data_IF_988875148024
#
_entry.id   IF_988875148024
#
_cell.length_a   1.000
_cell.length_b   1.000
_cell.length_c   1.000
_cell.angle_alpha   90.00
_cell.angle_beta   90.00
_cell.angle_gamma   90.00
#
_symmetry.space_group_name_H-M   'P 1'
#
loop_
_entity.id
_entity.type
_entity.pdbx_description
1 polymer ?
#
# COMPACT_ATOMS: atom_id res chain seq x y z
N UNK A 1 16.33 17.06 -12.94
CA UNK A 1 14.93 18.53 -11.87
C UNK A 1 15.28 18.31 -10.14
N UNK A 2 14.34 19.32 -9.49
CA UNK A 2 14.85 19.27 -7.95
C UNK A 2 13.39 18.25 -7.59
N UNK A 3 14.06 16.86 -7.06
CA UNK A 3 13.31 16.33 -6.27
C UNK A 3 12.15 16.51 -5.17
N UNK A 4 11.73 17.57 -4.97
CA UNK A 4 10.94 18.10 -4.18
C UNK A 4 9.93 17.38 -3.42
N UNK A 5 9.51 16.22 -4.45
CA UNK A 5 8.62 15.25 -3.48
C UNK A 5 9.18 14.37 -2.36
N UNK A 6 10.43 13.86 -2.76
CA UNK A 6 11.24 13.24 -2.14
C UNK A 6 12.23 13.56 -0.98
N UNK A 7 12.31 14.93 -0.87
CA UNK A 7 13.19 15.75 -0.23
C UNK A 7 11.77 16.74 0.94
N UNK A 8 10.27 16.73 0.53
CA UNK A 8 9.03 16.75 1.29
C UNK A 8 9.16 15.57 2.15
N UNK A 9 8.72 14.65 1.73
CA UNK A 9 8.28 13.40 2.23
C UNK A 9 9.40 12.66 3.09
N UNK A 10 10.90 13.27 3.21
CA UNK A 10 11.73 12.98 3.80
C UNK A 10 11.70 13.72 4.89
N UNK A 11 11.32 15.38 4.77
CA UNK A 11 10.88 16.16 5.95
C UNK A 11 9.70 15.88 6.88
N UNK A 12 8.76 15.27 6.04
CA UNK A 12 7.67 15.08 6.66
C UNK A 12 8.03 13.20 7.56
N UNK A 13 8.66 12.84 6.83
CA UNK A 13 8.90 11.15 7.74
C UNK A 13 10.05 11.75 8.69
N UNK A 14 10.54 12.62 8.87
CA UNK A 14 11.95 13.06 10.23
C UNK A 14 10.12 13.15 10.96
N UNK A 15 9.38 14.51 11.09
CA UNK A 15 8.93 14.90 11.79
C UNK A 15 7.94 13.73 12.35
N UNK A 16 7.44 12.77 11.69
CA UNK A 16 6.26 11.64 12.00
C UNK A 16 6.86 10.58 12.92
N UNK A 17 8.54 10.44 12.87
CA UNK A 17 9.21 9.55 13.41
C UNK A 17 9.88 9.83 14.71
N UNK A 18 10.12 11.61 14.93
CA UNK A 18 10.41 12.08 15.69
C UNK A 18 9.41 12.04 16.82
N UNK A 19 7.87 12.58 16.11
CA UNK A 19 7.08 12.42 17.17
C UNK A 19 6.20 10.93 17.76
N UNK A 20 6.02 10.41 16.59
CA UNK A 20 5.83 8.76 16.69
C UNK A 20 7.11 7.91 17.84
N UNK A 21 7.87 8.26 17.66
CA UNK A 21 9.26 7.64 19.02
C UNK A 21 9.05 8.40 20.04
N UNK A 22 8.56 9.82 20.24
CA UNK A 22 8.89 9.73 21.43
C UNK A 22 7.69 10.07 22.42
N UNK A 23 6.54 9.27 21.71
CA UNK A 23 5.36 9.18 22.71
C UNK A 23 6.33 7.48 23.75
N UNK A 24 5.23 7.74 24.91
CA UNK A 24 5.36 6.64 25.80
C UNK A 24 5.07 5.30 25.05
N UNK A 25 5.23 4.28 25.57
CA UNK A 25 4.79 3.00 25.10
C UNK A 25 3.48 3.03 25.79
N UNK A 26 2.36 2.06 25.62
CA UNK A 26 1.09 2.48 26.59
C UNK A 26 1.46 1.62 27.80
N UNK A 27 2.98 0.52 28.04
CA UNK A 27 3.37 -0.20 28.98
C UNK A 27 4.49 0.50 29.80
N UNK A 28 4.86 1.59 29.20
CA UNK A 28 6.02 2.17 30.26
C UNK A 28 5.57 3.84 30.95
N UNK A 29 4.50 3.66 31.99
CA UNK A 29 4.26 4.60 31.88
C UNK A 29 5.11 5.32 33.66
N UNK A 30 6.31 4.98 33.68
CA UNK A 30 6.95 5.99 34.44
C UNK A 30 8.18 6.64 34.60
N UNK A 31 8.10 7.31 32.99
CA UNK A 31 8.67 8.78 32.24
C UNK A 31 7.93 9.63 32.34
N UNK A 32 7.61 11.02 33.11
CA UNK A 32 6.88 11.73 33.34
C UNK A 32 7.40 12.71 31.85
N UNK A 33 8.91 12.70 31.39
CA UNK A 33 9.22 13.70 30.07
C UNK A 33 9.09 13.08 28.93
N UNK A 34 8.59 13.92 27.58
CA UNK A 34 8.72 13.11 26.70
C UNK A 34 10.24 12.94 26.21
N UNK A 35 10.28 11.77 26.31
CA UNK A 35 12.41 11.37 25.33
C UNK A 35 12.37 12.02 24.12
N UNK A 36 12.97 13.54 23.90
CA UNK A 36 12.18 13.95 22.39
C UNK A 36 14.02 13.10 21.36
N UNK A 37 12.75 12.20 20.91
CA UNK A 37 13.96 11.25 20.02
C UNK A 37 14.27 12.61 18.73
N UNK A 38 15.64 12.12 18.27
CA UNK A 38 15.87 13.52 16.98
C UNK A 38 16.37 12.37 15.93
N UNK A 39 15.79 12.63 14.69
CA UNK A 39 16.21 11.56 13.50
C UNK A 39 16.79 12.44 12.72
N UNK A 40 17.91 11.93 12.05
CA UNK A 40 18.90 12.82 11.04
C UNK A 40 17.87 12.71 9.57
N UNK A 41 17.99 14.15 9.06
CA UNK A 41 17.16 13.84 7.52
C UNK A 41 17.68 12.67 6.44
N UNK A 42 19.15 12.69 6.46
CA UNK A 42 19.87 11.62 5.90
C UNK A 42 19.54 10.30 6.09
N UNK A 43 19.03 10.17 7.74
CA UNK A 43 18.49 8.88 7.78
C UNK A 43 17.35 8.45 6.92
N UNK A 44 16.01 9.01 6.77
CA UNK A 44 14.86 9.21 6.39
C UNK A 44 14.81 9.28 4.95
N UNK A 45 15.82 9.93 4.08
CA UNK A 45 16.22 9.38 2.79
C UNK A 45 16.29 7.72 2.33
N UNK A 46 17.75 7.72 3.12
CA UNK A 46 17.37 5.91 3.23
C UNK A 46 17.00 5.01 3.58
N UNK A 47 15.89 5.30 4.35
CA UNK A 47 14.29 4.48 5.15
C UNK A 47 13.11 4.93 3.51
N UNK A 48 13.86 6.05 3.19
CA UNK A 48 12.74 5.67 1.66
C UNK A 48 13.03 5.26 0.31
N UNK A 49 14.69 5.47 0.46
CA UNK A 49 15.36 4.44 -0.65
C UNK A 49 15.18 2.81 -0.43
N UNK A 50 15.46 2.40 0.69
CA UNK A 50 14.96 1.29 1.38
C UNK A 50 13.27 1.01 1.21
N UNK A 51 12.29 1.27 1.18
CA UNK A 51 10.79 1.14 0.90
C UNK A 51 10.89 0.76 -0.97
N UNK A 52 11.55 1.59 -1.39
CA UNK A 52 11.73 1.95 -2.68
C UNK A 52 12.30 0.86 -3.56
N UNK A 53 12.95 -0.27 -2.74
CA UNK A 53 13.46 -1.39 -3.06
C UNK A 53 15.42 -1.10 -3.34
N UNK A 54 16.09 0.41 -3.02
CA UNK A 54 17.18 0.71 -3.09
C UNK A 54 17.50 0.08 -2.21
N UNK A 55 19.04 -0.09 -2.52
CA UNK A 55 20.06 -0.37 -1.62
C UNK A 55 21.01 0.83 -0.98
N UNK A 56 20.41 2.14 -1.41
CA UNK A 56 21.13 3.00 -0.69
C UNK A 56 20.51 4.67 -1.83
N UNK A 57 20.12 5.99 -0.80
CA UNK A 57 20.01 6.92 -1.43
C UNK A 57 20.83 7.52 -2.66
N UNK A 58 21.98 7.21 -2.32
CA UNK A 58 23.24 7.59 -3.79
C UNK A 58 22.18 6.47 -4.89
N UNK A 59 21.61 5.50 -4.80
CA UNK A 59 21.88 4.37 -6.07
C UNK A 59 20.14 5.14 -6.52
N UNK A 60 19.02 5.49 -5.20
CA UNK A 60 18.03 5.34 -5.76
C UNK A 60 18.24 7.22 -7.09
N UNK A 61 18.58 7.85 -6.49
CA UNK A 61 19.25 9.32 -7.50
C UNK A 61 19.93 8.89 -8.35
N UNK A 62 20.40 7.77 -8.59
CA UNK A 62 21.51 7.54 -10.01
C UNK A 62 20.46 6.93 -11.20
N UNK A 63 19.50 7.02 -10.46
CA UNK A 63 18.09 6.04 -11.73
C UNK A 63 17.29 7.15 -12.09
N UNK A 64 17.79 8.25 -12.14
CA UNK A 64 17.14 9.08 -12.70
C UNK A 64 15.54 9.33 -13.10
N UNK A 65 15.04 8.77 -12.45
CA UNK A 65 13.52 9.41 -12.29
C UNK A 65 13.13 10.61 -12.16
N UNK A 66 12.02 11.14 -12.78
CA UNK A 66 11.08 12.12 -12.47
C UNK A 66 10.07 12.58 -11.15
N UNK A 67 10.77 11.65 -9.63
CA UNK A 67 10.31 11.35 -8.62
C UNK A 67 9.30 12.34 -8.03
N UNK A 68 8.91 14.18 -8.79
CA UNK A 68 8.07 15.40 -9.02
C UNK A 68 6.96 14.82 -9.70
N UNK A 69 6.76 14.00 -10.79
CA UNK A 69 5.61 13.38 -11.01
C UNK A 69 4.89 12.26 -9.97
N UNK A 70 3.68 12.32 -9.89
CA UNK A 70 2.58 12.19 -8.89
C UNK A 70 2.43 10.53 -9.78
N UNK A 71 1.82 10.25 -10.57
CA UNK A 71 1.76 9.49 -11.28
C UNK A 71 3.06 8.46 -10.88
N UNK A 72 4.20 9.05 -11.58
CA UNK A 72 5.39 7.92 -11.55
C UNK A 72 5.60 7.71 -9.72
N UNK A 73 5.19 8.25 -8.82
CA UNK A 73 5.47 7.98 -7.77
C UNK A 73 4.56 6.69 -7.26
N UNK A 74 3.57 7.54 -7.97
CA UNK A 74 2.48 6.20 -7.22
C UNK A 74 2.52 5.01 -7.74
N UNK A 75 2.66 4.90 -9.27
CA UNK A 75 3.25 3.79 -9.88
C UNK A 75 4.18 2.63 -8.87
N UNK A 76 5.57 3.74 -8.82
CA UNK A 76 6.56 2.96 -8.08
C UNK A 76 6.19 2.22 -6.81
N UNK A 77 5.03 3.26 -6.01
CA UNK A 77 4.49 2.37 -4.36
C UNK A 77 4.08 1.26 -4.76
N UNK A 78 3.12 1.22 -5.85
CA UNK A 78 2.39 0.11 -6.06
C UNK A 78 3.18 -1.31 -6.30
N UNK A 79 3.90 -0.78 -7.09
CA UNK A 79 4.80 -2.21 -8.18
C UNK A 79 6.09 -2.62 -6.90
N UNK A 80 6.45 -1.55 -6.01
CA UNK A 80 7.56 -1.73 -5.06
C UNK A 80 6.98 -2.06 -3.36
N UNK A 81 6.18 -1.16 -2.84
CA UNK A 81 6.04 -1.33 -1.73
C UNK A 81 4.82 -2.15 -1.39
N UNK A 82 3.22 -1.78 -1.87
CA UNK A 82 2.27 -1.95 -1.70
C UNK A 82 1.98 -3.92 -2.10
N UNK A 83 2.18 -4.51 -3.37
CA UNK A 83 2.60 -5.86 -3.81
C UNK A 83 4.24 -6.96 -3.22
N UNK A 84 4.13 -5.80 -2.50
CA UNK A 84 5.93 -6.35 -2.00
C UNK A 84 5.96 -6.94 -0.20
N UNK A 85 5.67 -7.84 -0.31
CA UNK A 85 5.54 -8.46 0.77
C UNK A 85 6.86 -8.34 1.70
N UNK A 86 7.93 -7.97 1.14
CA UNK A 86 9.68 -8.06 1.94
C UNK A 86 9.62 -6.33 2.24
N UNK A 87 8.60 -5.22 1.94
CA UNK A 87 9.16 -3.98 2.17
C UNK A 87 9.09 -3.54 3.09
N UNK A 88 8.66 -4.35 4.97
CA UNK A 88 8.78 -4.25 6.02
C UNK A 88 10.15 -5.07 6.25
N UNK A 89 10.62 -5.82 6.00
CA UNK A 89 11.87 -6.55 6.12
C UNK A 89 13.13 -5.36 5.35
N UNK A 90 13.23 -4.85 4.41
CA UNK A 90 13.57 -3.86 3.69
C UNK A 90 14.23 -2.85 4.70
N UNK A 91 13.01 -2.27 4.97
CA UNK A 91 13.23 -1.23 5.76
C UNK A 91 13.72 -1.57 7.23
N UNK A 92 13.28 -2.72 7.74
CA UNK A 92 14.03 -3.05 9.48
C UNK A 92 15.62 -3.34 9.20
N UNK A 93 15.99 -3.53 8.16
CA UNK A 93 17.56 -4.58 7.73
C UNK A 93 18.16 -2.93 7.65
N UNK A 94 17.30 -1.55 6.99
CA UNK A 94 18.07 -0.86 6.59
C UNK A 94 18.70 -0.04 8.14
N UNK A 95 17.30 -0.16 8.83
CA UNK A 95 17.73 0.37 10.20
C UNK A 95 19.06 -0.28 11.18
N UNK A 96 19.51 -1.73 10.84
CA UNK A 96 20.39 -2.03 11.12
C UNK A 96 21.60 -1.24 11.35
N UNK A 97 21.95 -0.87 10.16
CA UNK A 97 22.84 -0.25 9.13
C UNK A 97 23.15 1.01 9.64
N UNK A 98 22.06 1.64 9.58
CA UNK A 98 21.73 3.48 10.12
C UNK A 98 22.69 3.53 11.56
N UNK A 99 23.44 4.78 11.85
CA UNK A 99 24.28 5.14 13.00
C UNK A 99 22.68 5.95 13.60
N UNK A 100 21.85 5.27 14.40
CA UNK A 100 20.84 6.13 14.70
C UNK A 100 20.54 5.13 16.12
N UNK A 101 20.59 5.25 17.55
CA UNK A 101 20.20 5.01 18.37
C UNK A 101 18.56 5.01 18.61
N UNK A 102 18.11 5.84 18.48
CA UNK A 102 17.12 5.69 18.10
C UNK A 102 15.74 4.87 17.48
N UNK A 103 15.66 4.64 16.21
CA UNK A 103 15.39 4.00 15.54
C UNK A 103 15.55 2.65 16.05
N UNK A 104 16.99 2.18 16.27
CA UNK A 104 17.40 0.76 16.38
C UNK A 104 16.49 0.66 17.57
N UNK A 105 16.33 1.22 18.71
CA UNK A 105 15.74 0.99 20.16
C UNK A 105 14.07 0.79 20.08
N UNK A 106 13.76 1.34 18.71
CA UNK A 106 11.91 1.29 18.22
C UNK A 106 11.81 0.37 17.72
N UNK A 107 10.60 -0.61 18.16
CA UNK A 107 10.12 -2.15 17.30
C UNK A 107 9.69 -1.54 16.20
N UNK A 108 10.08 -2.35 15.18
CA UNK A 108 10.26 -2.42 13.76
C UNK A 108 9.24 -2.41 13.79
N UNK A 109 8.14 -2.57 13.67
CA UNK A 109 6.84 -2.40 13.31
C UNK A 109 6.11 -0.86 13.53
N UNK A 110 6.55 -0.41 14.35
CA UNK A 110 6.11 0.85 14.84
C UNK A 110 6.81 1.95 13.63
N UNK A 111 8.12 1.48 13.43
CA UNK A 111 9.12 2.71 12.61
C UNK A 111 8.51 2.04 10.99
N UNK A 112 8.75 0.95 10.43
CA UNK A 112 8.07 0.51 9.08
C UNK A 112 6.44 0.94 9.15
N UNK A 113 5.24 0.95 9.79
CA UNK A 113 4.16 1.92 10.24
C UNK A 113 4.56 3.30 9.77
N UNK A 114 4.93 4.16 10.62
CA UNK A 114 4.89 5.42 10.33
C UNK A 114 5.90 5.56 8.77
N UNK A 115 6.88 4.79 8.72
CA UNK A 115 7.38 4.44 6.94
C UNK A 115 6.87 4.65 5.67
N UNK A 116 5.88 3.30 6.03
CA UNK A 116 4.72 3.76 4.75
C UNK A 116 3.30 4.09 4.63
N UNK A 117 3.24 4.55 6.39
CA UNK A 117 2.05 5.67 6.46
C UNK A 117 2.57 7.27 5.32
N UNK A 118 3.89 7.39 5.47
CA UNK A 118 4.21 9.07 4.92
C UNK A 118 4.69 8.65 3.67
N UNK A 119 4.51 7.53 3.17
CA UNK A 119 5.20 7.31 1.64
C UNK A 119 3.50 6.78 1.04
N UNK A 120 2.68 6.64 1.47
CA UNK A 120 1.19 5.96 1.44
C UNK A 120 1.11 6.52 -0.08
N UNK A 121 0.29 6.86 -1.10
CA UNK A 121 -0.52 7.57 -1.74
C UNK A 121 -1.60 8.41 -1.32
N UNK A 122 -1.81 9.87 -1.47
CA UNK A 122 -3.15 10.39 -0.74
C UNK A 122 -4.22 9.50 -1.31
N UNK A 123 -5.11 9.70 -0.40
CA UNK A 123 -6.65 8.79 -1.11
C UNK A 123 -7.03 9.67 -1.64
N UNK A 124 -7.45 9.57 -2.85
CA UNK A 124 -8.56 9.95 -3.95
C UNK A 124 -9.42 10.82 -3.24
N UNK A 125 -10.26 10.50 -2.43
CA UNK A 125 -11.49 11.06 -1.71
C UNK A 125 -11.26 12.02 -0.82
N UNK A 126 -10.45 11.87 0.02
CA UNK A 126 -10.16 12.40 1.33
C UNK A 126 -8.40 13.00 1.70
N UNK A 127 -7.53 12.82 0.98
CA UNK A 127 -6.51 12.85 0.86
C UNK A 127 -5.54 12.12 2.09
N UNK A 128 -6.47 11.28 2.67
CA UNK A 128 -5.79 10.55 3.93
C UNK A 128 -4.57 9.59 3.43
N UNK A 129 -3.59 9.54 4.10
CA UNK A 129 -2.42 8.69 3.56
C UNK A 129 -2.93 7.10 4.65
N UNK A 130 -3.53 6.12 3.69
CA UNK A 130 -3.34 5.02 5.14
C UNK A 130 -2.81 4.21 3.92
N UNK A 131 -2.02 3.10 4.67
CA UNK A 131 -1.24 2.03 3.84
C UNK A 131 -2.32 0.86 3.14
N UNK A 132 -2.87 0.80 4.49
CA UNK A 132 -3.97 -0.18 4.37
C UNK A 132 -5.40 0.00 3.48
N UNK A 133 -5.28 1.36 2.53
CA UNK A 133 -5.78 1.32 1.42
C UNK A 133 -5.99 0.29 0.35
N UNK A 134 -6.18 0.81 -0.77
CA UNK A 134 -6.49 0.13 -2.20
C UNK A 134 -6.75 0.66 -3.15
N UNK A 135 -6.11 -0.12 -4.15
CA UNK A 135 -5.91 0.73 -5.82
C UNK A 135 -7.45 0.49 -6.20
N UNK A 136 -7.99 1.52 -7.51
CA UNK A 136 -9.06 1.35 -7.91
C UNK A 136 -8.82 1.27 -9.46
N UNK A 137 -9.09 0.58 -9.93
CA UNK A 137 -9.11 0.38 -11.56
C UNK A 137 -10.50 0.18 -12.09
N UNK A 138 -10.15 0.73 -13.75
CA UNK A 138 -11.35 1.79 -14.67
C UNK A 138 -11.80 0.16 -15.25
N UNK A 139 -12.56 0.58 -16.41
CA UNK A 139 -12.49 -0.17 -17.52
C UNK A 139 -12.10 -0.80 -18.19
N UNK A 140 -10.38 -1.00 -18.37
CA UNK A 140 -9.47 -1.56 -19.01
C UNK A 140 -9.37 -3.09 -17.79
N UNK A 141 -9.42 -3.02 -16.25
CA UNK A 141 -8.88 -3.89 -15.47
C UNK A 141 -7.79 -3.73 -15.30
N UNK A 142 -6.52 -3.13 -16.27
CA UNK A 142 -5.57 -3.55 -16.17
C UNK A 142 -4.85 -2.94 -15.07
N UNK A 143 -4.59 -1.26 -15.50
CA UNK A 143 -3.78 -0.75 -14.39
C UNK A 143 -4.49 0.05 -13.43
N UNK A 144 -4.09 0.45 -12.43
CA UNK A 144 -5.07 0.74 -11.48
C UNK A 144 -4.67 2.86 -11.64
N UNK A 145 -5.50 3.61 -11.48
CA UNK A 145 -5.84 4.58 -11.87
C UNK A 145 -5.69 5.80 -10.70
N UNK A 146 -6.27 4.73 -9.34
CA UNK A 146 -6.04 5.74 -8.03
C UNK A 146 -6.21 4.79 -7.17
N UNK A 147 -5.94 5.76 -5.79
CA UNK A 147 -5.72 4.70 -4.35
C UNK A 147 -6.83 5.43 -3.58
N UNK A 148 -7.39 4.82 -2.82
CA UNK A 148 -8.45 5.04 -1.80
C UNK A 148 -8.12 4.60 -0.52
N UNK A 149 -7.92 5.14 0.62
CA UNK A 149 -7.98 4.89 1.89
C UNK A 149 -9.02 3.45 2.53
N UNK A 150 -8.49 2.87 3.48
CA UNK A 150 -9.39 2.01 4.27
C UNK A 150 -11.03 2.14 4.32
N UNK A 151 -10.80 3.65 4.78
CA UNK A 151 -12.60 4.02 5.31
C UNK A 151 -13.12 4.30 3.97
N UNK A 152 -12.82 4.85 3.13
CA UNK A 152 -13.57 5.52 2.02
C UNK A 152 -13.22 4.31 1.08
N UNK A 153 -12.61 3.10 0.87
CA UNK A 153 -12.44 1.80 0.09
C UNK A 153 -13.60 1.60 1.05
N UNK A 154 -14.32 1.40 2.16
CA UNK A 154 -15.61 0.82 2.74
C UNK A 154 -16.58 1.07 2.56
N UNK A 155 -16.88 2.31 1.42
CA UNK A 155 -18.65 2.43 1.14
C UNK A 155 -18.81 2.18 -0.01
N UNK A 156 -19.89 1.05 0.56
CA UNK A 156 -20.14 -0.26 -0.56
C UNK A 156 -21.41 0.93 -1.89
N UNK A 157 -21.57 2.26 -1.63
CA UNK A 157 -22.56 2.80 -2.61
C UNK A 157 -21.60 3.03 -4.00
N UNK A 158 -19.84 4.03 -3.28
CA UNK A 158 -19.29 4.47 -4.28
C UNK A 158 -17.90 2.93 -4.84
N UNK A 159 -17.87 2.11 -4.52
CA UNK A 159 -16.75 1.00 -4.27
C UNK A 159 -17.03 -0.18 -4.49
N UNK A 160 -17.13 -1.35 -5.47
CA UNK A 160 -16.99 -2.88 -5.31
C UNK A 160 -15.84 -3.40 -5.31
N UNK A 161 -16.09 -4.95 -5.68
CA UNK A 161 -14.83 -5.38 -5.73
C UNK A 161 -15.60 -6.81 -7.32
N UNK A 162 -14.68 -7.13 -7.74
CA UNK A 162 -14.99 -7.99 -8.80
C UNK A 162 -15.17 -9.58 -7.78
N UNK A 163 -15.88 -10.52 -8.75
CA UNK A 163 -16.31 -11.64 -8.18
C UNK A 163 -14.88 -12.45 -8.24
N UNK A 164 -14.41 -12.23 -9.32
CA UNK A 164 -13.99 -13.10 -10.34
C UNK A 164 -11.94 -12.51 -9.98
N UNK A 165 -11.84 -11.27 -9.69
CA UNK A 165 -10.51 -10.13 -9.57
C UNK A 165 -9.93 -11.07 -8.27
N UNK A 166 -11.02 -10.98 -6.88
CA UNK A 166 -10.76 -10.61 -5.65
C UNK A 166 -11.11 -9.22 -4.81
N UNK A 167 -10.92 -10.03 -3.39
CA UNK A 167 -11.59 -9.02 -2.64
C UNK A 167 -10.14 -7.82 -2.53
N UNK A 168 -9.04 -7.97 -3.24
CA UNK A 168 -7.85 -6.60 -3.08
C UNK A 168 -7.78 -5.96 -4.22
N UNK A 169 -9.04 -5.87 -5.34
CA UNK A 169 -8.69 -4.87 -6.53
C UNK A 169 -10.35 -4.33 -6.13
N UNK A 170 -10.20 -2.97 -6.17
CA UNK A 170 -11.51 -2.05 -6.28
C UNK A 170 -11.98 -1.73 -7.64
N UNK A 171 -13.09 -1.78 -7.84
CA UNK A 171 -13.54 -0.89 -9.14
C UNK A 171 -15.05 -0.09 -8.53
N UNK A 172 -15.35 1.20 -8.67
CA UNK A 172 -16.34 1.87 -9.07
C UNK A 172 -17.53 0.95 -9.43
N UNK A 173 -18.60 1.51 -8.21
CA UNK A 173 -19.49 0.49 -7.97
C UNK A 173 -20.65 0.54 -9.74
N UNK A 174 -20.39 1.61 -10.34
CA UNK A 174 -21.06 2.01 -11.61
C UNK A 174 -20.75 1.23 -12.62
N UNK A 175 -18.85 0.38 -12.04
CA UNK A 175 -18.76 -0.69 -13.56
C UNK A 175 -18.90 -1.59 -13.28
N UNK A 176 -19.66 -2.12 -12.14
CA UNK A 176 -20.01 -3.70 -11.72
C UNK A 176 -21.15 -3.82 -12.20
N UNK A 177 -21.50 -4.74 -12.91
CA UNK A 177 -22.93 -5.22 -13.15
C UNK A 177 -23.51 -6.13 -11.59
N UNK A 178 -24.85 -6.21 -12.10
CA UNK A 178 -25.53 -6.86 -10.89
C UNK A 178 -25.14 -8.23 -10.56
N UNK A 179 -24.42 -8.91 -10.95
CA UNK A 179 -23.48 -10.30 -10.38
C UNK A 179 -22.31 -9.80 -9.62
N UNK A 180 -21.85 -8.63 -9.86
CA UNK A 180 -20.87 -7.85 -9.07
C UNK A 180 -19.29 -8.03 -9.75
N UNK A 181 -19.68 -8.02 -11.21
CA UNK A 181 -18.38 -8.44 -12.57
C UNK A 181 -18.49 -7.19 -12.98
N UNK A 182 -16.76 -6.84 -13.24
CA UNK A 182 -16.25 -6.09 -13.85
C UNK A 182 -16.20 -6.51 -15.17
N UNK A 183 -16.31 -5.21 -16.06
CA UNK A 183 -16.43 -5.39 -17.50
C UNK A 183 -15.58 -6.47 -18.28
N UNK A 184 -14.20 -6.44 -17.99
CA UNK A 184 -14.00 -7.85 -18.43
C UNK A 184 -14.31 -9.18 -17.78
N UNK A 185 -15.26 -9.39 -16.97
CA UNK A 185 -15.85 -10.87 -16.59
C UNK A 185 -17.51 -10.54 -16.46
N UNK A 186 -17.67 -9.77 -17.09
CA UNK A 186 -19.30 -9.87 -17.34
C UNK A 186 -19.80 -10.82 -18.08
N UNK A 187 -20.75 -11.27 -17.61
CA UNK A 187 -21.61 -12.62 -18.07
C UNK A 187 -21.13 -13.79 -17.80
N UNK A 188 -19.38 -13.94 -17.04
CA UNK A 188 -18.76 -14.96 -16.50
C UNK A 188 -19.72 -15.99 -15.89
N UNK A 189 -20.32 -15.37 -15.06
CA UNK A 189 -21.05 -15.83 -13.80
C UNK A 189 -22.92 -16.56 -14.64
N UNK A 190 -23.24 -16.34 -15.91
CA UNK A 190 -24.25 -16.37 -16.22
C UNK A 190 -24.35 -17.24 -17.71
N UNK A 191 -24.03 -19.18 -16.50
CA UNK A 191 -23.99 -20.14 -17.32
C UNK A 191 -25.32 -20.17 -18.66
N UNK A 192 -25.11 -20.62 -19.83
CA UNK A 192 -25.89 -20.75 -20.51
C UNK A 192 -26.63 -22.08 -20.44
N UNK A 193 -28.17 -22.81 -20.97
CA UNK A 193 -28.04 -24.08 -20.94
C UNK A 193 -27.44 -25.30 -20.75
N UNK A 194 -26.48 -25.30 -21.79
CA UNK A 194 -25.61 -25.81 -22.88
C UNK A 194 -24.32 -25.96 -21.51
N UNK A 195 -24.17 -24.73 -21.06
CA UNK A 195 -22.55 -24.98 -19.83
C UNK A 195 -23.28 -25.39 -18.84
N UNK A 196 -25.13 -25.17 -18.41
CA UNK A 196 -25.38 -25.95 -17.03
C UNK A 196 -25.51 -27.22 -17.01
N UNK A 197 -25.91 -27.70 -18.09
CA UNK A 197 -26.35 -29.68 -18.31
C UNK A 197 -25.00 -30.00 -18.17
N UNK A 198 -24.22 -29.55 -18.63
CA UNK A 198 -22.39 -30.29 -18.20
C UNK A 198 -22.04 -30.02 -17.02
N UNK A 199 -22.08 -28.59 -16.53
CA UNK A 199 -21.83 -28.66 -15.03
C UNK A 199 -22.89 -29.26 -13.71
N UNK A 200 -23.90 -29.91 -13.92
CA UNK A 200 -24.96 -30.99 -13.67
C UNK A 200 -24.34 -32.19 -14.29
N UNK A 201 -24.20 -32.21 -15.10
CA UNK A 201 -23.56 -34.07 -15.41
C UNK A 201 -22.09 -34.21 -14.61
N UNK A 202 -21.36 -33.10 -14.62
CA UNK A 202 -19.82 -33.18 -14.10
C UNK A 202 -20.15 -33.57 -12.92
N UNK A 203 -21.13 -32.53 -11.72
CA UNK A 203 -21.70 -32.81 -10.59
C UNK A 203 -22.14 -34.20 -10.28
N UNK A 204 -22.83 -34.97 -11.16
CA UNK A 204 -24.05 -36.50 -10.94
C UNK A 204 -22.82 -37.03 -11.03
N UNK A 205 -21.67 -36.87 -12.15
CA UNK A 205 -20.53 -38.16 -12.11
C UNK A 205 -19.58 -37.81 -10.63
N UNK A 206 -19.29 -37.08 -10.35
CA UNK A 206 -18.84 -36.78 -8.78
C UNK A 206 -19.39 -37.46 -7.57
N UNK A 207 -20.71 -37.37 -7.98
CA UNK A 207 -21.24 -37.48 -6.44
C UNK A 207 -21.84 -39.19 -7.21
N UNK A 208 -21.35 -40.08 -7.79
CA UNK A 208 -22.08 -41.54 -8.26
C UNK A 208 -21.31 -42.67 -7.63
N UNK A 209 -19.83 -41.72 -6.41
CA UNK A 209 -18.95 -42.99 -5.97
C UNK A 209 -19.34 -42.91 -4.52
N UNK A 210 -20.17 -42.41 -4.17
CA UNK A 210 -20.67 -41.36 -2.71
C UNK A 210 -21.64 -42.72 -1.90
#
# INVERSE_FOLDING_TARGET
MKNITIQNKATQLKLELEDGLSQPLPFDQLSSEPNRVKVQLSHCYELIAATLGYRTHPSMKADDYEWDDHELFTERWRDDVYQNPRVNQAIVDRIKDLNSPSLKAAPGFIVTGIVQAVLTPPCKDCEHQDPRGRFVHDESGQDPIDFVCQDCASDDEEYGTCIFCGDGILYPTSLLNSAGECPEHKGESDLDDEEREDWDSYIEYLNKDY
#
